data_IF_980628252013
#
_entry.id   IF_980628252013
#
_cell.length_a   1.000
_cell.length_b   1.000
_cell.length_c   1.000
_cell.angle_alpha   90.00
_cell.angle_beta   90.00
_cell.angle_gamma   90.00
#
_symmetry.space_group_name_H-M   'P 1'
#
loop_
_entity.id
_entity.type
_entity.pdbx_description
1 polymer ?
#
# COMPACT_ATOMS: atom_id res chain seq x y z
N UNK A 1 10.15 12.22 8.77
CA UNK A 1 10.96 13.55 8.29
C UNK A 1 10.71 14.57 6.74
N UNK A 2 10.20 13.56 5.67
CA UNK A 2 9.73 14.00 4.86
C UNK A 2 8.77 15.32 5.23
N UNK A 3 7.79 14.69 5.99
CA UNK A 3 6.74 15.72 6.57
C UNK A 3 7.33 17.34 6.78
N UNK A 4 8.32 17.25 7.71
CA UNK A 4 8.68 18.50 8.46
C UNK A 4 9.93 19.13 7.40
N UNK A 5 10.33 18.61 6.53
CA UNK A 5 11.59 18.92 5.71
C UNK A 5 11.28 19.45 4.05
N UNK A 6 10.25 18.87 3.71
CA UNK A 6 10.61 18.25 1.87
C UNK A 6 10.23 20.02 1.28
N UNK A 7 9.57 20.86 1.95
CA UNK A 7 9.95 22.17 1.65
C UNK A 7 11.00 23.23 1.39
N UNK A 8 12.21 22.42 2.39
CA UNK A 8 13.20 23.11 2.28
C UNK A 8 13.95 22.51 1.26
N UNK A 9 13.65 21.69 0.17
CA UNK A 9 14.25 21.06 -1.08
C UNK A 9 12.79 21.13 -2.25
N UNK A 10 12.12 22.28 -1.89
CA UNK A 10 11.37 22.50 -3.41
C UNK A 10 9.53 21.79 -3.24
N UNK A 11 10.09 20.40 -2.14
CA UNK A 11 8.12 20.17 -2.45
C UNK A 11 7.60 20.17 -1.40
N UNK A 12 6.42 19.94 -1.70
CA UNK A 12 4.86 20.23 -0.52
C UNK A 12 4.52 19.37 0.30
N UNK A 13 4.80 19.58 1.48
CA UNK A 13 3.91 18.65 2.79
C UNK A 13 2.66 18.19 2.74
N UNK A 14 1.98 19.04 1.84
CA UNK A 14 0.68 18.57 1.35
C UNK A 14 0.36 17.72 0.16
N UNK A 15 1.64 17.39 -0.63
CA UNK A 15 1.84 16.46 -1.64
C UNK A 15 1.91 15.25 -1.66
N UNK A 16 2.58 15.05 -0.11
CA UNK A 16 3.44 13.54 -0.32
C UNK A 16 2.59 12.54 -0.60
N UNK A 17 3.16 12.04 -1.69
CA UNK A 17 2.52 9.94 -1.99
C UNK A 17 3.65 9.04 -1.68
N UNK A 18 3.10 8.22 -1.21
CA UNK A 18 4.16 6.84 -0.81
C UNK A 18 3.67 5.60 -1.64
N UNK A 19 4.86 5.20 -2.07
CA UNK A 19 4.82 3.93 -2.92
C UNK A 19 6.08 2.80 -2.61
N UNK A 20 5.91 1.73 -2.88
CA UNK A 20 7.01 0.46 -2.70
C UNK A 20 6.37 -0.48 -3.57
N UNK A 21 7.29 -1.31 -4.05
CA UNK A 21 7.36 -3.04 -4.42
C UNK A 21 7.76 -3.94 -3.54
N UNK A 22 6.74 -4.71 -3.37
CA UNK A 22 6.75 -6.21 -2.70
C UNK A 22 6.72 -5.64 -1.43
N UNK A 23 8.11 -5.46 -0.53
CA UNK A 23 8.00 -5.33 1.05
C UNK A 23 7.64 -4.18 0.49
N UNK A 24 8.03 -3.25 -0.20
CA UNK A 24 7.94 -1.97 0.21
C UNK A 24 6.12 -1.55 -0.18
N UNK A 25 5.51 -2.05 -0.96
CA UNK A 25 4.05 -2.17 -1.26
C UNK A 25 3.48 -2.35 0.15
N UNK A 26 3.94 -3.73 1.23
CA UNK A 26 3.50 -3.95 2.24
C UNK A 26 3.36 -2.73 3.74
N UNK A 27 4.77 -2.03 2.98
CA UNK A 27 5.17 -0.91 4.58
C UNK A 27 4.40 0.20 3.58
N UNK A 28 4.07 0.66 2.51
CA UNK A 28 3.12 1.50 1.56
C UNK A 28 1.99 1.59 2.95
N UNK A 29 1.19 0.24 2.81
CA UNK A 29 0.00 0.21 3.51
C UNK A 29 0.23 0.47 4.92
N UNK A 30 0.94 -0.14 5.69
CA UNK A 30 0.90 -0.58 6.82
C UNK A 30 1.25 1.20 7.81
N UNK A 31 2.28 1.92 6.65
CA UNK A 31 2.30 3.20 7.24
C UNK A 31 1.11 4.40 7.35
N UNK A 32 0.43 4.00 6.24
CA UNK A 32 -0.51 5.02 5.58
C UNK A 32 -2.36 4.39 6.60
N UNK A 33 -2.40 2.94 6.19
CA UNK A 33 -3.63 2.36 7.40
C UNK A 33 -3.25 2.66 9.09
N UNK A 34 -1.84 2.24 9.38
CA UNK A 34 -1.57 2.03 10.53
C UNK A 34 -1.24 3.46 11.46
N UNK A 35 -2.05 4.30 11.50
CA UNK A 35 -1.79 5.87 12.31
C UNK A 35 -0.90 5.81 13.54
N UNK A 36 -0.52 4.69 13.98
CA UNK A 36 0.34 4.53 15.61
C UNK A 36 1.66 5.07 15.01
N UNK A 37 1.89 4.14 14.03
CA UNK A 37 4.12 4.70 13.53
C UNK A 37 3.97 6.07 12.77
N UNK A 38 3.03 6.84 12.71
CA UNK A 38 3.05 8.24 12.54
C UNK A 38 2.89 9.28 13.45
N UNK A 39 2.27 8.67 14.50
CA UNK A 39 1.78 9.51 15.04
C UNK A 39 2.50 9.87 16.57
N UNK A 40 3.14 8.32 16.31
CA UNK A 40 5.10 8.60 17.58
C UNK A 40 5.92 9.41 16.86
N UNK A 41 5.54 10.38 15.90
CA UNK A 41 6.46 11.23 15.41
C UNK A 41 5.47 12.68 15.05
N UNK A 42 4.05 12.93 15.94
CA UNK A 42 3.62 14.01 15.68
C UNK A 42 2.77 14.02 14.05
N UNK A 43 2.55 13.07 13.44
CA UNK A 43 2.13 13.36 12.05
C UNK A 43 0.80 12.50 11.77
N UNK A 44 -0.36 13.06 11.23
CA UNK A 44 -1.36 11.88 11.21
C UNK A 44 -1.03 11.50 10.05
N UNK A 45 -1.16 9.94 9.97
CA UNK A 45 -1.16 9.61 8.54
C UNK A 45 -2.27 9.73 7.27
N UNK A 46 -3.06 10.36 7.69
CA UNK A 46 -4.14 10.51 6.97
C UNK A 46 -3.73 12.38 5.72
N UNK A 47 -2.67 12.85 6.23
CA UNK A 47 -1.95 14.00 5.86
C UNK A 47 -1.02 13.55 4.26
N UNK A 48 -0.97 11.82 4.11
CA UNK A 48 -0.14 11.25 2.98
C UNK A 48 -1.50 11.43 1.89
N UNK A 49 -0.81 11.92 0.84
CA UNK A 49 -1.90 12.87 -0.08
C UNK A 49 -2.55 11.78 -0.89
N UNK A 50 -1.43 10.48 -1.06
CA UNK A 50 -1.94 8.62 -1.67
C UNK A 50 -1.07 7.83 -1.70
N UNK A 51 -1.39 6.38 -1.39
CA UNK A 51 -0.92 5.04 -1.08
C UNK A 51 -0.90 4.87 -2.46
N UNK A 52 -0.01 4.10 -2.72
CA UNK A 52 0.43 3.40 -3.87
C UNK A 52 1.28 2.07 -3.84
N UNK A 53 0.85 0.65 -3.61
CA UNK A 53 1.24 -0.77 -2.96
C UNK A 53 1.40 -1.23 -4.59
N UNK A 54 2.24 -1.43 -5.01
CA UNK A 54 2.70 -2.90 -5.87
C UNK A 54 3.25 -3.82 -5.72
N UNK A 55 2.18 -4.81 -5.53
CA UNK A 55 2.48 -6.40 -5.21
C UNK A 55 3.05 -6.14 -3.69
N UNK A 56 2.26 -5.51 -2.92
CA UNK A 56 2.58 -5.60 -1.82
C UNK A 56 1.31 -6.65 -0.95
N UNK A 57 1.88 -7.06 0.84
CA UNK A 57 1.18 -8.24 1.28
C UNK A 57 0.43 -6.95 1.88
N UNK A 58 -0.89 -7.79 1.59
CA UNK A 58 -2.21 -7.12 2.74
C UNK A 58 -2.21 -8.17 3.69
N UNK A 59 -1.76 -8.97 4.33
CA UNK A 59 -1.63 -10.06 5.14
C UNK A 59 -0.29 -10.25 6.03
N UNK A 60 -0.23 -10.64 7.11
CA UNK A 60 1.19 -10.38 7.73
C UNK A 60 2.21 -10.51 6.96
N UNK A 61 3.67 -10.14 6.78
CA UNK A 61 4.55 -9.94 5.65
C UNK A 61 5.01 -11.15 6.45
N UNK A 62 6.25 -11.83 5.43
CA UNK A 62 6.88 -12.88 5.07
C UNK A 62 7.62 -12.81 6.11
N UNK A 63 8.79 -11.77 6.41
CA UNK A 63 9.36 -11.44 7.26
C UNK A 63 9.30 -11.88 8.50
N UNK A 64 8.21 -11.20 9.10
CA UNK A 64 7.32 -11.06 10.55
C UNK A 64 6.81 -12.68 10.71
N UNK A 65 6.74 -13.26 10.01
CA UNK A 65 5.92 -14.71 10.42
C UNK A 65 7.44 -15.67 9.83
N UNK A 66 8.52 -15.27 9.56
CA UNK A 66 9.68 -16.16 9.44
C UNK A 66 10.41 -16.19 10.95
N UNK A 67 10.35 -15.12 11.08
CA UNK A 67 10.77 -14.21 12.86
C UNK A 67 10.05 -15.12 13.44
N UNK A 68 8.44 -15.65 13.61
CA UNK A 68 7.88 -16.23 14.47
C UNK A 68 7.62 -17.57 14.09
N UNK A 69 8.45 -17.97 13.53
CA UNK A 69 8.22 -19.46 13.22
C UNK A 69 6.99 -19.81 12.72
N UNK A 70 6.21 -19.02 11.91
CA UNK A 70 5.00 -19.55 10.96
C UNK A 70 5.11 -19.90 10.06
N UNK A 71 4.25 -20.55 9.69
CA UNK A 71 4.23 -21.12 8.08
C UNK A 71 3.87 -20.19 6.83
N UNK A 72 4.56 -20.16 5.67
CA UNK A 72 4.49 -18.91 4.94
C UNK A 72 3.37 -19.44 4.01
N UNK A 73 2.77 -20.21 3.23
CA UNK A 73 1.90 -20.82 2.37
C UNK A 73 0.27 -20.42 3.30
N UNK A 74 0.39 -20.52 4.36
CA UNK A 74 -0.96 -20.04 5.08
C UNK A 74 -1.03 -18.53 5.78
N UNK A 75 -2.00 -17.68 5.04
CA UNK A 75 -1.90 -16.64 5.47
C UNK A 75 -2.21 -16.21 7.07
N UNK A 76 -1.65 -15.47 7.98
CA UNK A 76 -2.03 -14.97 9.00
C UNK A 76 -2.14 -13.33 9.00
N UNK A 77 -3.19 -13.31 9.58
CA UNK A 77 -4.08 -11.59 10.06
C UNK A 77 -4.08 -11.04 11.09
N UNK A 78 -3.16 -10.67 11.61
CA UNK A 78 -2.76 -10.21 12.98
C UNK A 78 -2.63 -8.98 12.91
N UNK A 79 -1.91 -8.22 14.17
CA UNK A 79 -1.52 -6.92 14.30
C UNK A 79 -0.75 -6.15 13.78
N UNK A 80 0.01 -7.15 12.60
CA UNK A 80 1.05 -6.65 11.51
C UNK A 80 0.90 -6.68 10.08
N UNK A 81 -0.51 -7.28 9.93
CA UNK A 81 -1.28 -7.31 8.45
C UNK A 81 -1.99 -5.85 8.47
N UNK A 82 -1.25 -5.77 6.92
CA UNK A 82 -2.50 -4.49 6.62
C UNK A 82 -3.95 -4.16 7.00
N UNK A 83 -4.51 -5.49 6.02
CA UNK A 83 -6.02 -5.46 6.34
C UNK A 83 -6.77 -5.34 7.38
N UNK A 84 -6.04 -5.52 8.60
CA UNK A 84 -6.31 -5.44 10.24
C UNK A 84 -6.42 -4.01 10.67
N UNK A 85 -5.62 -3.18 9.52
CA UNK A 85 -5.33 -1.50 9.92
C UNK A 85 -6.39 -1.07 9.12
N UNK A 86 -7.66 -1.31 8.41
CA UNK A 86 -8.78 -0.80 7.61
C UNK A 86 -9.50 -0.46 8.46
N UNK A 87 -10.07 1.14 8.01
CA UNK A 87 -10.39 1.77 8.53
C UNK A 87 -10.91 2.94 7.53
N UNK A 88 -11.96 3.96 8.24
CA UNK A 88 -12.30 4.79 7.37
C UNK A 88 -11.38 6.32 7.27
N UNK A 89 -11.82 7.06 6.38
CA UNK A 89 -11.19 8.50 5.90
C UNK A 89 -9.34 7.96 5.37
N UNK A 90 -9.04 6.96 5.00
CA UNK A 90 -7.70 6.87 4.91
C UNK A 90 -7.47 7.56 3.47
N UNK A 91 -5.74 8.12 2.81
CA UNK A 91 -5.55 8.75 1.80
C UNK A 91 -5.89 7.78 0.57
N UNK A 92 -6.41 8.40 -0.60
CA UNK A 92 -6.48 7.45 -1.72
C UNK A 92 -5.77 6.53 -2.25
N UNK A 93 -5.94 5.19 -2.09
CA UNK A 93 -5.18 4.13 -2.43
C UNK A 93 -5.67 3.48 -3.13
N UNK A 94 -3.98 3.69 -4.33
CA UNK A 94 -4.02 2.39 -5.50
C UNK A 94 -2.87 1.45 -4.71
N UNK A 95 -3.87 -0.32 -5.67
CA UNK A 95 -3.54 -1.22 -4.92
C UNK A 95 -2.82 -2.13 -6.54
N UNK A 96 -2.20 -1.98 -6.67
CA UNK A 96 -1.54 -2.91 -7.98
C UNK A 96 -0.91 -4.39 -8.13
N UNK A 97 -1.24 -5.50 -8.63
CA UNK A 97 -0.75 -6.40 -8.17
C UNK A 97 -0.50 -7.29 -9.76
N UNK A 98 0.44 -8.34 -9.75
CA UNK A 98 0.65 -8.76 -11.17
C UNK A 98 -0.61 -10.04 -11.66
N UNK A 99 -0.41 -10.43 -12.88
CA UNK A 99 -1.10 -11.97 -13.08
C UNK A 99 -1.13 -12.43 -12.16
N UNK A 100 -2.17 -12.79 -11.39
CA UNK A 100 -2.44 -13.96 -10.55
C UNK A 100 -1.92 -15.08 -10.58
N UNK A 101 -1.47 -16.11 -11.93
CA UNK A 101 -0.76 -17.29 -12.64
C UNK A 101 0.48 -16.64 -12.58
N UNK A 102 1.09 -15.77 -12.56
CA UNK A 102 2.57 -15.27 -12.85
C UNK A 102 3.08 -15.42 -11.15
N UNK A 103 2.39 -14.45 -10.55
CA UNK A 103 2.38 -13.46 -9.08
C UNK A 103 2.78 -14.69 -8.36
N UNK A 104 3.35 -14.25 -6.92
CA UNK A 104 3.43 -14.87 -6.02
C UNK A 104 2.04 -15.49 -5.29
N UNK A 105 2.27 -16.65 -4.88
CA UNK A 105 1.02 -17.20 -4.21
C UNK A 105 -0.25 -15.98 -3.39
N UNK A 106 -1.25 -16.18 -3.93
CA UNK A 106 -2.25 -15.71 -3.52
C UNK A 106 -2.20 -14.20 -3.10
N UNK A 107 -1.25 -13.28 -3.72
CA UNK A 107 -0.65 -12.08 -3.84
C UNK A 107 -1.55 -10.98 -4.65
N UNK A 108 -2.58 -11.18 -5.58
CA UNK A 108 -3.88 -10.89 -5.99
C UNK A 108 -5.16 -11.03 -5.25
N UNK A 109 -5.24 -12.37 -4.50
CA UNK A 109 -6.18 -12.38 -3.99
C UNK A 109 -5.99 -11.67 -2.85
N UNK A 110 -4.81 -11.43 -1.95
CA UNK A 110 -5.56 -10.43 -0.83
C UNK A 110 -5.12 -9.40 -1.22
N UNK A 111 -4.79 -8.74 -1.64
CA UNK A 111 -5.04 -7.14 -2.19
C UNK A 111 -6.41 -7.14 -2.60
N UNK A 112 -7.31 -8.29 -3.14
CA UNK A 112 -8.33 -8.01 -3.86
C UNK A 112 -9.54 -7.86 -2.60
N UNK A 113 -8.87 -8.91 -1.60
CA UNK A 113 -9.75 -8.60 -0.43
C UNK A 113 -9.65 -7.29 0.72
N UNK A 114 -8.33 -6.66 0.42
CA UNK A 114 -8.14 -5.43 1.07
C UNK A 114 -9.13 -4.77 0.73
N UNK A 115 -9.02 -4.46 -0.86
CA UNK A 115 -9.49 -3.51 -1.62
C UNK A 115 -11.02 -3.51 -1.16
N UNK A 116 -11.74 -4.90 -0.99
CA UNK A 116 -13.38 -4.82 -1.01
C UNK A 116 -13.49 -4.90 0.92
N UNK A 117 -12.41 -4.68 1.79
CA UNK A 117 -12.80 -4.59 3.15
C UNK A 117 -12.87 -2.83 3.38
N UNK A 118 -11.41 -2.37 2.27
CA UNK A 118 -11.53 -0.58 2.61
C UNK A 118 -12.64 -0.13 1.97
N UNK A 119 -13.04 -0.44 0.89
CA UNK A 119 -14.63 0.25 -0.15
C UNK A 119 -15.74 -0.56 1.01
N UNK A 120 -15.72 -1.31 1.87
CA UNK A 120 -17.14 -1.60 2.76
C UNK A 120 -17.25 -0.73 3.70
N UNK A 121 -16.30 0.33 4.10
CA UNK A 121 -16.00 0.97 5.12
C UNK A 121 -16.21 2.44 4.49
N UNK A 122 -16.78 2.55 3.38
CA UNK A 122 -16.95 3.35 2.82
C UNK A 122 -15.62 4.42 2.30
N UNK A 123 -14.34 4.13 2.36
CA UNK A 123 -13.37 4.52 1.76
C UNK A 123 -13.79 4.36 -0.33
N UNK A 124 -13.96 5.77 -1.07
CA UNK A 124 -14.67 5.77 -2.21
C UNK A 124 -13.41 5.87 -2.87
N UNK A 125 -12.12 6.16 -3.12
CA UNK A 125 -10.84 5.95 -3.52
C UNK A 125 -9.94 5.17 -3.13
N UNK A 126 -10.51 3.96 -3.68
CA UNK A 126 -9.51 2.68 -3.49
C UNK A 126 -9.27 2.15 -4.67
N UNK A 127 -8.27 1.59 -5.44
CA UNK A 127 -8.61 1.08 -6.27
C UNK A 127 -7.18 -0.05 -6.54
N UNK A 128 -8.19 -1.12 -6.96
CA UNK A 128 -7.16 -2.41 -7.86
C UNK A 128 -7.20 -3.16 -8.94
N UNK A 129 -5.56 -2.75 -9.49
CA UNK A 129 -5.32 -3.38 -10.96
C UNK A 129 -4.12 -4.67 -10.66
N UNK A 130 -4.66 -5.47 -12.21
CA UNK A 130 -4.65 -6.89 -12.01
C UNK A 130 -3.34 -6.63 -13.23
N UNK A 131 -2.19 -6.84 -13.67
CA UNK A 131 -1.40 -6.30 -14.43
C UNK A 131 -1.35 -7.56 -15.67
N UNK A 132 -2.08 -8.16 -16.03
CA UNK A 132 -2.10 -9.29 -16.81
C UNK A 132 -0.63 -9.53 -17.54
N UNK A 133 0.04 -10.80 -17.76
CA UNK A 133 1.24 -11.47 -18.10
C UNK A 133 2.55 -10.54 -17.64
N UNK A 134 2.44 -10.01 -16.22
CA UNK A 134 3.15 -9.02 -15.37
C UNK A 134 3.30 -10.90 -14.38
N UNK A 135 4.65 -10.82 -13.90
CA UNK A 135 5.08 -11.50 -12.33
C UNK A 135 5.92 -10.66 -11.44
N UNK A 136 5.89 -11.30 -10.86
CA UNK A 136 6.21 -10.34 -8.78
C UNK A 136 7.46 -9.49 -9.59
N UNK A 137 8.39 -9.95 -9.78
CA UNK A 137 9.56 -9.12 -10.48
C UNK A 137 9.36 -8.41 -11.33
N UNK A 138 8.52 -8.13 -13.01
CA UNK A 138 8.27 -7.49 -13.55
C UNK A 138 7.38 -6.63 -13.41
N UNK A 139 6.43 -6.67 -12.92
CA UNK A 139 5.12 -5.66 -12.17
C UNK A 139 5.56 -4.30 -11.98
N UNK A 140 6.45 -4.08 -11.57
CA UNK A 140 6.57 -2.85 -10.95
C UNK A 140 6.78 -1.44 -12.03
N UNK A 141 7.38 -2.24 -13.15
CA UNK A 141 7.57 -1.55 -14.42
C UNK A 141 6.57 -1.16 -15.14
N UNK A 142 5.75 -1.57 -15.76
CA UNK A 142 4.18 -1.01 -16.03
C UNK A 142 3.54 -0.37 -14.76
N UNK A 143 4.01 -0.84 -13.79
CA UNK A 143 3.12 0.10 -12.41
C UNK A 143 3.31 1.15 -12.45
N UNK A 144 4.49 2.06 -13.08
CA UNK A 144 4.85 3.26 -13.08
C UNK A 144 4.03 4.27 -13.68
N UNK A 145 3.02 3.58 -14.33
CA UNK A 145 2.18 4.48 -15.73
C UNK A 145 1.10 5.15 -14.99
N UNK A 146 0.62 3.57 -13.79
CA UNK A 146 -0.57 3.76 -13.16
C UNK A 146 -0.50 4.72 -11.79
N UNK A 147 0.62 4.61 -11.57
CA UNK A 147 1.59 5.32 -10.29
C UNK A 147 1.38 7.07 -10.39
N UNK A 148 1.61 7.23 -12.33
CA UNK A 148 2.03 8.60 -12.43
C UNK A 148 0.61 9.32 -12.77
N UNK A 149 -0.41 8.47 -13.40
CA UNK A 149 -2.27 8.56 -13.12
C UNK A 149 -2.82 8.97 -12.06
N UNK A 150 -1.91 8.21 -11.15
CA UNK A 150 -2.86 8.64 -9.49
C UNK A 150 -1.93 9.56 -9.35
N UNK A 151 -0.97 10.00 -9.01
CA UNK A 151 -0.01 11.47 -8.54
C UNK A 151 -0.86 12.22 -9.11
N UNK A 152 -1.39 12.59 -10.85
CA UNK A 152 -1.93 13.39 -11.22
C UNK A 152 -3.65 13.85 -11.30
N UNK A 153 -4.35 12.52 -10.88
CA UNK A 153 -5.43 12.85 -10.68
C UNK A 153 -5.64 13.48 -8.74
N UNK A 154 -4.65 13.11 -8.07
CA UNK A 154 -4.70 13.26 -6.81
C UNK A 154 -3.87 14.74 -6.34
N UNK A 155 -3.03 14.89 -7.27
CA UNK A 155 -1.92 15.77 -6.71
C UNK A 155 -2.34 17.45 -7.14
N UNK A 156 -1.86 18.21 -6.27
CA UNK A 156 -2.25 19.14 -5.84
C UNK A 156 -1.99 19.94 -7.61
N UNK A 157 -2.49 21.05 -8.03
CA UNK A 157 -2.18 21.57 -9.29
C UNK A 157 -1.14 23.12 -9.34
#
# INVERSE_FOLDING_TARGET
>A
WVFKNIEKYGGSAGNIFVSGHSAGGYLTLMVGLDKSYLEKRDVDADKIRGLISISGQSNTHYTIRKERNLPIDIPVVDEYAPINKSRTNIPPTLLISGDRKLEMLARYEENAHLEVILKSLGNKDVKLYELQGYNHGNVAIPSCFFLLEWIDKYGEK
#
